data_IF_419656657876
#
_entry.id   IF_419656657876
#
_cell.length_a   1.000
_cell.length_b   1.000
_cell.length_c   1.000
_cell.angle_alpha   90.00
_cell.angle_beta   90.00
_cell.angle_gamma   90.00
#
_symmetry.space_group_name_H-M   'P 1'
#
loop_
_entity.id
_entity.type
_entity.pdbx_description
1 polymer ?
#
# COMPACT_ATOMS: atom_id res chain seq x y z
N UNK A 1 -11.89 -14.86 -7.28
CA UNK A 1 -10.23 -15.25 -7.32
C UNK A 1 -10.76 -16.14 -8.75
N UNK A 2 -9.20 -15.92 -9.45
CA UNK A 2 -9.12 -16.29 -10.90
C UNK A 2 -8.29 -17.21 -10.90
N UNK A 3 -6.77 -17.12 -10.24
CA UNK A 3 -5.75 -18.23 -9.61
C UNK A 3 -6.24 -18.58 -8.57
N UNK A 4 -5.67 -19.95 -8.12
CA UNK A 4 -5.67 -20.48 -6.74
C UNK A 4 -4.28 -21.61 -6.98
N UNK A 5 -3.44 -21.44 -6.26
CA UNK A 5 -2.14 -22.64 -5.72
C UNK A 5 -1.91 -22.49 -4.52
N UNK A 6 -1.47 -23.96 -4.12
CA UNK A 6 -0.92 -24.59 -3.13
C UNK A 6 0.48 -23.67 -2.59
N UNK A 7 0.27 -21.95 -2.83
CA UNK A 7 1.79 -21.64 -1.79
C UNK A 7 1.62 -21.41 -0.57
N UNK A 8 0.90 -21.48 0.34
CA UNK A 8 0.23 -21.37 1.52
C UNK A 8 0.00 -22.25 2.20
N UNK A 9 0.42 -22.19 3.73
CA UNK A 9 0.36 -23.41 4.74
C UNK A 9 -0.51 -23.08 5.63
N UNK A 10 -1.27 -23.82 6.40
CA UNK A 10 -1.92 -23.40 7.54
C UNK A 10 -1.55 -24.25 8.87
N UNK A 11 -0.54 -23.73 9.41
CA UNK A 11 -0.18 -24.08 10.88
C UNK A 11 -0.98 -24.76 11.62
N UNK A 12 -1.23 -25.28 11.50
CA UNK A 12 -2.41 -26.72 12.80
C UNK A 12 -2.04 -27.09 13.77
N UNK A 13 -1.43 -26.04 14.68
CA UNK A 13 -0.72 -25.86 16.02
C UNK A 13 -1.54 -24.45 16.71
N UNK A 14 -0.98 -23.56 15.49
CA UNK A 14 -1.05 -21.99 15.96
C UNK A 14 -2.05 -21.34 15.15
N UNK A 15 -2.88 -21.91 14.63
CA UNK A 15 -3.33 -21.50 13.63
C UNK A 15 -3.47 -19.86 12.74
N UNK A 16 -2.14 -20.53 11.97
CA UNK A 16 -1.38 -18.82 11.84
C UNK A 16 -1.16 -19.27 10.35
N UNK A 17 -1.46 -18.62 9.43
CA UNK A 17 -1.30 -18.69 7.94
C UNK A 17 0.58 -18.30 7.64
N UNK A 18 1.00 -19.32 6.82
CA UNK A 18 2.90 -19.49 6.90
C UNK A 18 3.03 -19.95 5.35
N UNK A 19 4.36 -19.59 4.93
CA UNK A 19 4.48 -19.96 3.87
C UNK A 19 4.95 -21.03 3.30
N UNK A 20 4.84 -21.30 1.69
CA UNK A 20 5.19 -22.74 1.30
C UNK A 20 5.98 -23.57 2.34
N UNK A 21 7.33 -22.68 2.86
CA UNK A 21 8.31 -23.84 2.75
C UNK A 21 8.29 -24.19 4.51
N UNK A 22 6.69 -23.85 5.41
CA UNK A 22 6.89 -23.76 7.08
C UNK A 22 7.20 -25.41 6.90
N UNK A 23 7.77 -25.76 7.98
CA UNK A 23 8.33 -27.42 8.24
C UNK A 23 7.44 -27.91 9.30
N UNK A 24 6.88 -27.33 10.22
CA UNK A 24 5.91 -27.86 10.98
C UNK A 24 4.55 -28.28 10.55
N UNK A 25 4.13 -29.11 11.70
CA UNK A 25 2.73 -29.36 11.27
C UNK A 25 1.55 -28.40 10.63
N UNK A 26 1.35 -28.98 9.47
CA UNK A 26 0.25 -28.31 8.23
C UNK A 26 -0.58 -28.98 7.67
N UNK A 27 -1.33 -28.04 7.09
CA UNK A 27 -2.42 -28.35 5.75
C UNK A 27 -2.00 -27.49 4.61
N UNK A 28 -2.58 -27.89 3.82
CA UNK A 28 -2.53 -26.95 2.56
C UNK A 28 -3.52 -26.14 2.63
N UNK A 29 -3.46 -24.74 2.09
CA UNK A 29 -4.67 -23.92 1.92
C UNK A 29 -4.09 -22.75 0.92
N UNK A 30 -5.28 -22.56 0.05
CA UNK A 30 -5.72 -21.68 -1.12
C UNK A 30 -6.17 -20.65 -0.91
N UNK A 31 -5.19 -19.48 -1.42
CA UNK A 31 -6.33 -17.89 -0.76
C UNK A 31 -6.87 -17.51 -1.70
N UNK A 32 -6.01 -17.84 -3.34
CA UNK A 32 -6.60 -17.21 -4.31
C UNK A 32 -5.85 -16.29 -4.72
N UNK A 33 -5.76 -15.14 -5.63
CA UNK A 33 -5.13 -14.63 -6.32
C UNK A 33 -5.42 -12.55 -5.59
N UNK A 34 -6.71 -12.86 -5.26
CA UNK A 34 -7.10 -11.81 -4.85
C UNK A 34 -6.32 -11.55 -3.21
N UNK A 35 -7.37 -12.93 -2.74
CA UNK A 35 -6.67 -12.74 -1.19
C UNK A 35 -5.14 -12.05 -0.85
N UNK A 36 -4.24 -12.79 -1.74
CA UNK A 36 -3.09 -13.31 -2.15
C UNK A 36 -2.40 -11.65 -2.60
N UNK A 37 -2.97 -11.41 -2.79
CA UNK A 37 -2.51 -9.49 -3.34
C UNK A 37 -2.95 -8.97 -2.00
N UNK A 38 -4.19 -8.85 -1.50
CA UNK A 38 -4.05 -8.31 -0.19
C UNK A 38 -3.41 -8.18 1.08
N UNK A 39 -3.08 -9.68 1.17
CA UNK A 39 -2.51 -9.65 2.13
C UNK A 39 -0.67 -9.31 2.00
N UNK A 40 -0.57 -9.59 0.70
CA UNK A 40 1.19 -8.76 0.04
C UNK A 40 1.01 -7.48 -0.08
N UNK A 41 -0.04 -6.67 0.92
CA UNK A 41 0.39 -5.23 0.47
C UNK A 41 -0.02 -4.56 1.39
N UNK A 42 -0.26 -5.39 2.91
CA UNK A 42 0.15 -5.29 4.29
C UNK A 42 1.64 -5.03 4.28
N UNK A 43 1.56 -4.03 5.10
CA UNK A 43 3.27 -3.36 5.49
C UNK A 43 3.35 -3.70 7.07
N UNK A 44 4.31 -4.83 7.74
CA UNK A 44 4.20 -4.51 8.63
C UNK A 44 2.94 -5.37 9.86
N UNK A 45 2.12 -6.14 8.94
CA UNK A 45 1.04 -7.09 9.59
C UNK A 45 1.45 -8.23 10.51
N UNK A 46 0.46 -8.37 11.00
CA UNK A 46 0.61 -9.15 12.29
C UNK A 46 0.55 -10.36 11.36
N UNK A 47 1.12 -12.11 11.84
CA UNK A 47 0.95 -12.93 11.34
C UNK A 47 -0.84 -13.35 10.81
N UNK A 48 -1.23 -13.58 9.55
CA UNK A 48 -3.02 -14.00 9.67
C UNK A 48 -3.24 -15.31 10.10
N UNK A 49 -4.43 -14.91 11.24
CA UNK A 49 -4.86 -16.32 12.57
C UNK A 49 -5.87 -16.62 11.59
N UNK A 50 -6.25 -17.77 11.27
CA UNK A 50 -7.77 -18.48 10.89
C UNK A 50 -8.43 -18.22 11.76
N UNK A 51 -9.62 -18.54 12.01
CA UNK A 51 -10.93 -18.22 12.23
C UNK A 51 -11.86 -19.32 11.76
N UNK A 52 -11.95 -19.60 10.41
CA UNK A 52 -12.64 -21.00 9.81
C UNK A 52 -11.38 -21.63 9.35
N UNK A 53 -10.76 -22.60 9.71
CA UNK A 53 -9.53 -23.35 9.47
C UNK A 53 -10.03 -24.81 8.05
N UNK A 54 -9.09 -24.60 6.87
CA UNK A 54 -9.46 -25.36 5.65
C UNK A 54 -9.68 -26.60 6.23
N UNK A 55 -10.84 -27.84 5.88
CA UNK A 55 -10.89 -29.03 5.84
C UNK A 55 -10.65 -29.54 5.07
N UNK A 56 -11.44 -30.24 4.55
CA UNK A 56 -11.26 -31.44 2.84
C UNK A 56 -11.26 -29.94 1.69
N UNK A 57 -12.18 -29.49 1.70
CA UNK A 57 -12.31 -28.27 0.98
C UNK A 57 -10.66 -26.94 1.10
N UNK A 58 -9.69 -27.23 0.69
CA UNK A 58 -8.64 -26.12 1.19
C UNK A 58 -8.73 -24.80 0.73
N UNK A 59 -9.97 -24.75 0.13
CA UNK A 59 -10.56 -23.38 -0.27
C UNK A 59 -11.55 -22.39 0.16
N UNK A 60 -11.86 -23.05 1.37
CA UNK A 60 -13.01 -22.87 2.14
C UNK A 60 -12.03 -22.54 3.58
N UNK A 61 -12.44 -20.92 3.70
CA UNK A 61 -11.70 -20.40 5.14
C UNK A 61 -11.91 -19.34 5.61
N UNK A 62 -11.58 -18.64 6.83
CA UNK A 62 -11.80 -17.56 7.05
C UNK A 62 -10.63 -17.24 7.89
N UNK A 63 -10.06 -15.94 7.64
CA UNK A 63 -8.84 -15.81 8.36
C UNK A 63 -9.06 -13.70 8.77
N UNK A 64 -8.34 -13.52 9.73
CA UNK A 64 -8.08 -12.00 10.52
C UNK A 64 -6.94 -11.62 10.31
N UNK A 65 -6.30 -10.59 9.94
CA UNK A 65 -4.86 -9.78 10.63
C UNK A 65 -5.30 -8.31 10.53
N UNK A 66 -4.34 -7.92 11.74
CA UNK A 66 -4.23 -6.25 11.82
C UNK A 66 -3.00 -5.73 11.02
N UNK A 67 -2.74 -4.78 10.53
CA UNK A 67 -1.73 -3.63 9.85
C UNK A 67 -1.74 -2.28 10.53
N UNK A 68 -1.42 -1.68 11.51
CA UNK A 68 -1.43 -0.51 11.77
C UNK A 68 -2.78 -0.59 12.36
N UNK A 69 -3.74 0.57 12.10
CA UNK A 69 -4.97 0.63 12.37
C UNK A 69 -6.36 -0.01 11.49
N UNK A 70 -5.48 -0.37 10.58
CA UNK A 70 -6.36 -1.43 9.49
C UNK A 70 -6.89 -3.03 10.02
N UNK A 71 -7.67 -3.64 10.41
CA UNK A 71 -8.39 -4.80 10.53
C UNK A 71 -8.61 -5.24 9.31
N UNK A 72 -8.27 -6.33 8.66
CA UNK A 72 -8.57 -6.80 8.31
C UNK A 72 -8.96 -8.67 8.30
N UNK A 73 -10.40 -9.05 7.83
CA UNK A 73 -10.82 -10.20 7.40
C UNK A 73 -11.02 -10.77 6.04
N UNK A 74 -11.03 -11.71 5.93
CA UNK A 74 -10.76 -12.19 4.21
C UNK A 74 -11.32 -13.50 4.65
N UNK A 75 -12.56 -13.87 4.09
CA UNK A 75 -13.50 -14.89 4.05
C UNK A 75 -13.45 -15.97 2.63
N UNK A 76 -13.07 -17.30 1.99
CA UNK A 76 -13.01 -17.57 1.14
C UNK A 76 -14.46 -18.65 1.56
N UNK A 77 -15.68 -18.64 -0.07
CA UNK A 77 -16.66 -19.46 -0.04
C UNK A 77 -16.82 -19.68 -1.55
N UNK A 78 -17.23 -20.96 -1.50
CA UNK A 78 -17.52 -21.18 -2.86
C UNK A 78 -19.45 -21.00 -3.15
N UNK A 79 -19.16 -20.61 -4.65
CA UNK A 79 -20.49 -19.72 -5.19
C UNK A 79 -20.63 -20.55 -6.75
N UNK A 80 -19.71 -21.25 -6.76
CA UNK A 80 -20.48 -22.54 -7.60
C UNK A 80 -19.88 -23.49 -8.19
N UNK A 81 -20.40 -24.69 -7.76
CA UNK A 81 -20.47 -25.70 -8.18
C UNK A 81 -20.90 -26.74 -9.18
N UNK A 82 -20.30 -27.65 -9.89
CA UNK A 82 -20.91 -28.67 -10.46
C UNK A 82 -20.95 -30.14 -10.24
N UNK A 83 -22.13 -30.61 -9.58
CA UNK A 83 -21.75 -31.60 -8.94
C UNK A 83 -21.12 -31.87 -7.62
N UNK A 84 -20.25 -32.70 -7.47
CA UNK A 84 -18.96 -32.80 -6.21
C UNK A 84 -17.98 -31.92 -6.62
N UNK A 85 -17.61 -31.15 -7.82
CA UNK A 85 -16.70 -30.46 -7.90
C UNK A 85 -17.27 -29.12 -8.09
N UNK A 86 -16.44 -28.40 -6.65
CA UNK A 86 -16.43 -26.58 -6.50
C UNK A 86 -15.62 -26.13 -7.16
N UNK A 87 -15.90 -25.51 -8.16
CA UNK A 87 -15.29 -24.47 -9.02
C UNK A 87 -14.51 -23.32 -8.43
N UNK A 88 -15.47 -22.38 -8.69
CA UNK A 88 -15.72 -20.99 -8.08
C UNK A 88 -16.16 -20.87 -6.74
N UNK A 89 -14.69 -19.81 -6.33
CA UNK A 89 -14.69 -19.18 -4.92
C UNK A 89 -14.39 -17.48 -5.44
N UNK A 90 -15.16 -17.39 -4.51
CA UNK A 90 -15.07 -15.41 -3.77
C UNK A 90 -14.25 -15.42 -2.66
N UNK A 91 -13.29 -14.27 -2.86
CA UNK A 91 -12.97 -13.88 -1.26
C UNK A 91 -14.14 -12.73 -0.79
N UNK A 92 -14.31 -13.00 0.35
CA UNK A 92 -15.12 -11.48 1.23
C UNK A 92 -14.13 -10.96 2.08
N UNK A 93 -13.90 -9.51 1.70
CA UNK A 93 -13.12 -8.99 2.35
C UNK A 93 -13.37 -7.98 3.47
N UNK A 94 -12.93 -7.82 4.28
CA UNK A 94 -13.57 -6.58 5.32
C UNK A 94 -12.83 -5.91 5.90
N UNK A 95 -12.68 -4.80 5.57
CA UNK A 95 -11.80 -3.72 6.24
C UNK A 95 -12.14 -2.74 6.96
N UNK A 96 -11.52 -2.43 8.31
CA UNK A 96 -11.97 -1.52 9.23
C UNK A 96 -10.64 -0.76 9.52
N UNK A 97 -11.24 0.38 9.80
CA UNK A 97 -9.91 1.30 10.39
C UNK A 97 -10.49 2.87 9.76
N UNK A 98 -9.19 3.34 9.25
CA UNK A 98 -9.34 5.04 8.76
C UNK A 98 -9.44 4.49 7.30
N UNK A 99 -10.10 5.83 6.37
CA UNK A 99 -11.18 5.57 5.33
C UNK A 99 -9.73 5.23 4.13
N UNK A 100 -8.55 6.39 4.62
CA UNK A 100 -7.33 6.82 3.82
C UNK A 100 -6.57 5.29 3.63
N UNK A 101 -6.18 4.65 4.83
CA UNK A 101 -5.66 3.54 4.88
C UNK A 101 -5.97 1.97 4.15
N UNK A 102 -6.91 1.93 4.29
CA UNK A 102 -8.33 0.86 3.82
C UNK A 102 -8.25 1.42 2.15
N UNK A 103 -8.52 2.63 2.05
CA UNK A 103 -8.66 3.02 0.06
C UNK A 103 -7.60 2.89 -0.19
N UNK A 104 -5.90 3.45 0.43
CA UNK A 104 -4.75 2.66 -0.45
C UNK A 104 -4.42 1.40 0.05
N UNK A 105 -4.60 0.21 0.87
CA UNK A 105 -4.68 -0.89 0.87
C UNK A 105 -5.38 -1.65 -0.68
N UNK A 106 -6.56 -0.87 -0.91
CA UNK A 106 -7.61 -1.58 -2.19
C UNK A 106 -7.00 -1.07 -3.18
N UNK A 107 -6.28 0.09 -3.28
CA UNK A 107 -5.33 0.61 -4.32
C UNK A 107 -4.05 -0.67 -5.11
N UNK A 108 -3.43 -0.25 -4.24
CA UNK A 108 -2.04 -1.40 -4.10
C UNK A 108 -2.60 -2.43 -4.23
N UNK A 109 -3.31 -3.62 -3.73
CA UNK A 109 -4.58 -4.61 -3.88
C UNK A 109 -4.62 -4.35 -5.51
N UNK A 110 -5.49 -3.65 -5.85
CA UNK A 110 -5.43 -3.65 -7.53
C UNK A 110 -4.66 -3.71 -8.73
N UNK A 111 -3.97 -2.74 -7.96
CA UNK A 111 -2.84 -2.45 -9.19
C UNK A 111 -1.29 -3.62 -9.39
N UNK A 112 -1.40 -4.35 -8.09
CA UNK A 112 -1.02 -5.54 -7.95
C UNK A 112 -1.73 -6.95 -9.10
N UNK A 113 -3.01 -6.77 -8.73
CA UNK A 113 -3.72 -7.41 -9.85
C UNK A 113 -3.83 -6.70 -11.50
N UNK A 114 -3.55 -7.59 -12.20
CA UNK A 114 -3.57 -7.70 -13.56
C UNK A 114 -5.11 -8.05 -14.29
N UNK A 115 -6.22 -7.74 -13.72
CA UNK A 115 -7.64 -7.71 -13.67
C UNK A 115 -8.61 -6.98 -12.66
N UNK A 116 -9.49 -6.74 -12.87
CA UNK A 116 -10.34 -5.88 -11.81
C UNK A 116 -10.74 -7.24 -11.30
N UNK A 117 -10.43 -7.02 -9.26
CA UNK A 117 -11.37 -8.04 -8.51
C UNK A 117 -12.68 -8.59 -8.08
N UNK A 118 -13.65 -7.40 -8.43
CA UNK A 118 -15.03 -7.15 -8.50
C UNK A 118 -15.72 -8.35 -9.69
N UNK A 119 -14.87 -8.71 -10.18
CA UNK A 119 -15.17 -9.25 -11.85
C UNK A 119 -15.38 -10.83 -11.31
N UNK A 120 -16.57 -11.59 -11.86
CA UNK A 120 -16.84 -13.10 -11.32
C UNK A 120 -16.83 -13.71 -12.80
N UNK A 121 -16.03 -15.08 -12.73
CA UNK A 121 -16.60 -15.72 -13.62
C UNK A 121 -17.70 -16.40 -13.94
N UNK A 122 -18.15 -16.61 -13.19
CA UNK A 122 -19.97 -16.61 -13.30
C UNK A 122 -20.75 -16.20 -12.81
N UNK A 123 -20.94 -15.02 -13.48
CA UNK A 123 -21.92 -14.15 -13.01
C UNK A 123 -23.20 -14.17 -12.21
N UNK A 124 -24.01 -14.91 -13.19
CA UNK A 124 -25.49 -15.19 -12.34
C UNK A 124 -25.53 -15.80 -11.52
N UNK A 125 -24.38 -17.12 -10.85
CA UNK A 125 -24.31 -17.82 -9.90
C UNK A 125 -23.56 -16.92 -8.08
N UNK A 126 -22.68 -15.85 -9.07
CA UNK A 126 -22.38 -14.90 -7.99
C UNK A 126 -23.56 -14.17 -7.62
N UNK A 127 -24.23 -13.35 -8.39
CA UNK A 127 -25.29 -13.02 -8.31
C UNK A 127 -26.09 -13.00 -7.19
N UNK A 128 -26.77 -14.46 -7.89
CA UNK A 128 -27.61 -15.43 -6.45
C UNK A 128 -27.16 -15.84 -5.23
N UNK A 129 -25.98 -15.93 -5.46
CA UNK A 129 -24.97 -16.57 -4.39
C UNK A 129 -25.07 -15.37 -3.01
N UNK A 130 -24.82 -13.77 -3.89
CA UNK A 130 -24.97 -12.91 -2.85
C UNK A 130 -26.51 -11.88 -2.35
N UNK A 131 -27.34 -12.17 -3.11
CA UNK A 131 -28.66 -12.45 -2.42
C UNK A 131 -29.42 -12.89 -2.29
N UNK A 132 -28.61 -14.29 -1.63
CA UNK A 132 -29.08 -15.34 -0.60
C UNK A 132 -28.27 -14.59 0.51
N UNK A 133 -26.66 -14.50 0.43
CA UNK A 133 -25.52 -14.70 1.26
C UNK A 133 -25.45 -13.20 1.99
N UNK A 134 -25.54 -12.18 1.29
CA UNK A 134 -25.69 -10.54 1.51
C UNK A 134 -26.35 -9.69 0.69
N UNK A 135 -27.83 -9.71 1.54
CA UNK A 135 -28.90 -9.35 0.88
C UNK A 135 -28.91 -7.77 0.62
N UNK A 136 -27.88 -7.14 0.86
CA UNK A 136 -27.70 -5.42 0.92
C UNK A 136 -26.08 -5.43 -0.37
N UNK A 137 -26.24 -6.25 -0.84
CA UNK A 137 -25.02 -6.12 -1.78
C UNK A 137 -25.53 -7.33 -2.99
N UNK A 138 -25.02 -6.43 -4.33
CA UNK A 138 -25.18 -7.46 -5.56
C UNK A 138 -23.51 -6.70 -6.09
N UNK A 139 -23.58 -7.66 -7.39
CA UNK A 139 -22.29 -7.34 -8.12
C UNK A 139 -22.41 -5.98 -8.75
N UNK A 140 -22.96 -5.23 -8.62
CA UNK A 140 -22.67 -3.62 -9.23
C UNK A 140 -22.62 -2.82 -8.52
N UNK A 141 -23.26 -2.85 -7.21
CA UNK A 141 -22.69 -2.11 -5.73
C UNK A 141 -21.54 -3.17 -5.14
N UNK A 142 -21.29 -3.94 -5.45
CA UNK A 142 -19.97 -4.30 -5.09
C UNK A 142 -18.65 -3.55 -6.02
N UNK A 143 -18.60 -3.76 -6.92
CA UNK A 143 -17.77 -2.97 -8.57
C UNK A 143 -18.12 -1.38 -7.91
N UNK A 144 -19.03 -0.99 -7.67
CA UNK A 144 -19.15 0.85 -7.22
C UNK A 144 -18.26 0.61 -5.55
N UNK A 145 -18.85 -0.35 -4.29
CA UNK A 145 -17.36 0.13 -3.61
C UNK A 145 -15.97 0.33 -3.72
N UNK A 146 -15.48 -0.93 -4.47
CA UNK A 146 -14.45 -1.01 -5.04
C UNK A 146 -13.76 0.35 -5.68
N UNK A 147 -14.21 0.88 -6.60
CA UNK A 147 -13.99 1.93 -7.52
C UNK A 147 -13.99 3.35 -6.96
N UNK A 148 -15.24 3.11 -5.69
CA UNK A 148 -15.14 4.44 -4.15
C UNK A 148 -13.93 4.45 -3.78
N UNK A 149 -13.38 3.51 -3.26
CA UNK A 149 -11.96 3.29 -2.28
C UNK A 149 -10.90 3.56 -2.95
N UNK A 150 -11.11 3.08 -5.15
CA UNK A 150 -10.13 3.37 -5.11
C UNK A 150 -9.85 5.12 -5.76
N UNK A 151 -10.66 5.71 -6.04
CA UNK A 151 -10.88 7.14 -6.22
C UNK A 151 -10.92 7.88 -4.72
N UNK A 152 -10.97 7.53 -3.55
CA UNK A 152 -10.25 8.17 -2.41
C UNK A 152 -8.79 8.02 -2.44
N UNK A 153 -8.26 7.00 -2.72
CA UNK A 153 -6.81 6.56 -2.80
C UNK A 153 -6.07 7.84 -3.98
N UNK A 154 -6.74 7.38 -4.59
CA UNK A 154 -6.19 8.54 -5.53
C UNK A 154 -6.25 10.00 -5.36
N UNK A 155 -7.47 10.62 -4.76
CA UNK A 155 -7.64 11.60 -4.41
C UNK A 155 -6.67 11.90 -3.28
N UNK A 156 -7.25 11.50 -2.15
CA UNK A 156 -5.42 11.10 -0.85
C UNK A 156 -4.25 11.67 -1.65
N UNK A 157 -3.78 10.44 -2.40
CA UNK A 157 -2.51 10.36 -3.37
C UNK A 157 -2.60 12.03 -4.26
N UNK A 158 -3.51 12.49 -4.87
CA UNK A 158 -3.41 14.05 -5.67
C UNK A 158 -3.23 14.74 -4.37
N UNK A 159 -3.89 14.77 -3.47
CA UNK A 159 -3.64 16.26 -2.80
C UNK A 159 -2.28 15.89 -1.95
N UNK A 160 -1.83 14.97 -1.49
CA UNK A 160 -0.27 15.01 -1.38
C UNK A 160 0.26 15.45 -2.11
N UNK A 161 0.61 15.19 -3.51
CA UNK A 161 1.39 15.82 -4.57
C UNK A 161 1.03 17.00 -4.89
N UNK A 162 -0.14 17.78 -4.78
CA UNK A 162 -0.48 19.13 -4.75
C UNK A 162 0.29 20.42 -3.27
N UNK A 163 -0.39 19.13 -2.63
CA UNK A 163 0.56 19.75 -0.77
C UNK A 163 2.19 19.86 -1.29
N UNK A 164 2.73 18.62 -2.10
CA UNK A 164 4.36 19.08 -2.37
C UNK A 164 4.53 20.22 -2.78
N UNK A 165 3.93 20.15 -4.45
CA UNK A 165 3.83 21.15 -5.57
C UNK A 165 4.30 22.81 -4.86
N UNK A 166 2.89 22.98 -3.86
CA UNK A 166 2.70 24.46 -2.90
C UNK A 166 3.57 24.37 -2.43
N UNK A 167 4.67 23.43 -1.27
CA UNK A 167 5.86 23.57 -0.50
C UNK A 167 7.35 24.13 -1.92
N UNK A 168 7.27 23.30 -2.88
CA UNK A 168 8.15 23.64 -4.21
C UNK A 168 8.63 24.98 -4.36
N UNK A 169 6.70 25.06 -5.11
CA UNK A 169 6.89 26.75 -5.36
C UNK A 169 7.31 27.84 -4.44
N UNK A 170 6.71 27.45 -3.19
CA UNK A 170 7.09 28.52 -2.29
C UNK A 170 8.57 28.16 -1.85
N UNK A 171 9.35 27.51 -2.36
CA UNK A 171 11.03 27.22 -1.86
C UNK A 171 11.69 27.73 -3.12
N UNK A 172 11.26 27.30 -4.08
CA UNK A 172 11.30 28.51 -5.41
C UNK A 172 11.22 29.79 -5.17
N UNK A 173 10.77 31.29 -5.60
CA UNK A 173 10.66 32.34 -5.50
C UNK A 173 11.22 32.63 -4.85
N UNK A 174 12.16 32.43 -3.47
CA UNK A 174 13.14 32.87 -2.35
C UNK A 174 14.26 33.21 -3.45
N UNK A 175 15.04 34.81 -3.43
CA UNK A 175 15.58 34.86 -4.35
C UNK A 175 16.98 34.65 -4.64
N UNK A 176 17.79 33.70 -5.04
CA UNK A 176 18.55 32.59 -5.31
C UNK A 176 19.41 32.39 -6.53
N UNK A 177 20.76 32.52 -6.94
CA UNK A 177 21.52 31.93 -7.66
C UNK A 177 20.97 30.49 -7.97
N UNK A 178 21.28 29.69 -6.78
CA UNK A 178 21.00 28.24 -7.10
C UNK A 178 19.83 27.83 -7.33
N UNK A 179 18.63 28.76 -7.46
CA UNK A 179 17.22 28.37 -8.16
C UNK A 179 17.01 27.37 -9.16
N UNK A 180 17.63 28.12 -10.13
CA UNK A 180 17.61 27.56 -11.63
C UNK A 180 17.95 26.07 -11.82
N UNK A 181 19.23 25.78 -10.91
CA UNK A 181 18.94 24.45 -11.00
C UNK A 181 18.68 23.71 -10.38
N UNK A 182 17.54 24.11 -9.04
CA UNK A 182 16.67 23.20 -8.15
C UNK A 182 15.39 23.43 -8.56
N UNK A 183 15.09 23.93 -9.46
CA UNK A 183 14.08 24.28 -10.65
C UNK A 183 13.80 23.05 -11.33
N UNK A 184 14.52 22.74 -12.03
CA UNK A 184 15.00 21.77 -13.23
C UNK A 184 14.43 20.23 -12.21
N UNK A 185 15.26 19.56 -11.19
CA UNK A 185 15.37 18.84 -10.70
C UNK A 185 13.71 18.58 -10.18
N UNK A 186 13.23 19.81 -9.23
CA UNK A 186 11.90 19.83 -8.46
C UNK A 186 10.96 19.52 -9.37
N UNK A 187 10.74 19.94 -10.67
CA UNK A 187 9.26 19.80 -11.65
C UNK A 187 9.89 18.59 -12.37
N UNK A 188 10.78 17.58 -12.35
CA UNK A 188 10.82 16.26 -12.88
C UNK A 188 10.37 15.79 -11.72
N UNK A 189 10.79 15.57 -10.68
CA UNK A 189 10.50 14.74 -9.61
C UNK A 189 8.65 15.00 -9.68
N UNK A 190 8.17 16.08 -9.83
CA UNK A 190 6.77 16.08 -9.73
C UNK A 190 5.81 15.60 -10.92
N UNK A 191 6.72 15.83 -12.36
CA UNK A 191 6.20 15.13 -13.09
C UNK A 191 6.05 13.56 -12.88
N UNK A 192 6.98 13.16 -12.77
CA UNK A 192 7.49 11.51 -11.85
C UNK A 192 6.24 10.86 -10.94
N UNK A 193 5.58 12.24 -10.18
CA UNK A 193 5.32 11.62 -9.11
C UNK A 193 3.51 11.69 -9.80
N UNK A 194 3.24 12.67 -10.82
CA UNK A 194 1.74 12.72 -11.76
C UNK A 194 1.77 11.27 -12.48
N UNK A 195 2.68 10.94 -12.71
CA UNK A 195 2.85 9.85 -14.33
C UNK A 195 2.52 9.18 -13.25
N UNK A 196 3.18 8.52 -11.96
CA UNK A 196 2.99 7.28 -11.27
C UNK A 196 2.02 7.23 -10.49
N UNK A 197 1.02 8.24 -10.60
CA UNK A 197 -0.24 8.64 -9.96
C UNK A 197 -1.14 7.74 -11.00
N UNK A 198 -1.26 8.06 -12.26
CA UNK A 198 -1.57 7.69 -13.30
C UNK A 198 -1.56 6.40 -14.09
N UNK A 199 -0.69 5.53 -13.20
CA UNK A 199 0.00 3.97 -13.59
C UNK A 199 -0.65 3.46 -12.88
N UNK A 200 -1.53 4.19 -11.21
CA UNK A 200 -1.86 3.60 -10.31
C UNK A 200 -0.53 2.98 -9.76
N UNK A 201 0.44 3.41 -9.60
CA UNK A 201 1.75 3.17 -8.85
C UNK A 201 2.10 3.69 -8.15
N UNK A 202 1.07 3.74 -6.92
CA UNK A 202 1.16 4.28 -5.64
C UNK A 202 2.83 4.40 -5.25
N UNK A 203 3.96 3.41 -4.66
CA UNK A 203 5.22 3.15 -4.56
C UNK A 203 5.57 3.85 -4.70
N UNK A 204 5.13 4.08 -6.43
CA UNK A 204 6.39 5.76 -7.55
C UNK A 204 6.08 6.70 -7.42
N UNK A 205 4.74 7.01 -6.82
CA UNK A 205 4.66 8.17 -6.04
C UNK A 205 5.37 9.02 -4.92
N UNK A 206 5.30 7.99 -3.83
CA UNK A 206 5.94 7.88 -2.89
C UNK A 206 7.22 8.03 -2.76
N UNK A 207 8.42 7.60 -4.04
CA UNK A 207 9.77 7.69 -4.05
C UNK A 207 9.80 8.91 -4.60
N UNK A 208 8.73 9.31 -5.59
CA UNK A 208 9.05 10.73 -6.24
C UNK A 208 8.58 11.76 -5.13
N UNK A 209 8.00 12.25 -4.30
CA UNK A 209 7.61 13.04 -3.18
C UNK A 209 8.67 12.41 -2.30
N UNK A 210 9.60 11.64 -1.70
CA UNK A 210 10.44 11.76 -0.93
C UNK A 210 11.72 12.17 -1.54
N UNK A 211 11.96 12.32 -2.84
CA UNK A 211 12.77 12.76 -3.36
C UNK A 211 12.68 14.49 -3.35
N UNK A 212 11.33 14.84 -3.66
CA UNK A 212 11.37 16.42 -3.68
C UNK A 212 11.13 16.83 -2.37
N UNK A 213 11.28 16.04 -1.30
CA UNK A 213 11.48 16.09 -0.24
C UNK A 213 12.82 16.64 0.25
N UNK A 214 13.42 15.56 0.05
CA UNK A 214 14.99 15.49 0.22
C UNK A 214 15.42 16.71 -0.80
N UNK A 215 15.52 16.88 -1.93
CA UNK A 215 15.40 18.32 -2.83
C UNK A 215 15.11 19.81 -1.79
N UNK A 216 14.13 19.91 -1.46
CA UNK A 216 14.14 21.19 -0.63
C UNK A 216 14.90 21.05 1.03
N UNK A 217 15.14 20.18 0.95
CA UNK A 217 15.75 19.71 2.61
C UNK A 217 17.52 20.26 2.05
N UNK A 218 17.50 19.52 1.06
CA UNK A 218 19.04 20.41 0.69
C UNK A 218 18.93 21.56 -0.02
N UNK A 219 18.04 22.33 -0.19
CA UNK A 219 17.71 23.44 -1.28
C UNK A 219 17.97 24.19 0.50
N UNK A 220 17.19 24.44 1.37
CA UNK A 220 17.35 24.96 2.54
C UNK A 220 18.14 25.38 3.44
N UNK A 221 19.01 24.10 3.43
CA UNK A 221 20.72 23.72 4.19
C UNK A 221 21.82 24.82 3.44
N UNK A 222 21.67 24.97 1.92
CA UNK A 222 22.67 25.64 1.31
C UNK A 222 22.51 27.05 1.64
N UNK A 223 21.46 27.66 1.69
CA UNK A 223 20.64 28.80 1.94
C UNK A 223 21.83 29.14 3.31
N UNK A 224 20.85 28.34 4.77
CA UNK A 224 22.07 28.37 5.87
C UNK A 224 23.20 28.62 5.78
N UNK A 225 23.62 27.73 4.80
CA UNK A 225 25.49 27.10 5.07
C UNK A 225 26.15 28.52 4.73
N UNK A 226 25.89 29.83 4.92
CA UNK A 226 25.85 31.10 4.56
C UNK A 226 27.98 31.28 5.33
N UNK A 227 28.59 31.43 4.44
CA UNK A 227 29.89 31.38 4.74
C UNK A 227 30.61 32.46 6.21
N UNK A 228 31.01 31.67 7.07
CA UNK A 228 31.35 31.33 8.61
C UNK A 228 32.99 31.81 8.35
N UNK A 229 34.04 32.93 7.88
CA UNK A 229 34.69 33.18 7.63
C UNK A 229 35.87 32.14 9.27
N UNK A 230 36.55 31.86 8.50
CA UNK A 230 37.57 31.00 9.59
C UNK A 230 38.20 32.11 10.70
N UNK A 231 38.03 32.17 12.06
CA UNK A 231 38.80 32.82 12.60
C UNK A 231 40.22 33.32 12.28
N UNK A 232 40.17 34.89 12.44
CA UNK A 232 41.68 35.02 11.51
C UNK A 232 42.76 34.59 13.26
N UNK A 233 43.76 33.90 12.30
CA UNK A 233 44.33 33.07 13.19
C UNK A 233 45.60 34.29 14.17
N UNK A 234 44.75 34.42 15.43
CA UNK A 234 45.35 34.88 15.96
C UNK A 234 47.04 34.22 16.50
N UNK A 235 47.78 34.53 15.77
CA UNK A 235 49.33 34.90 15.92
C UNK A 235 49.98 35.22 17.05
N UNK A 236 49.53 34.73 18.62
CA UNK A 236 50.15 35.03 19.60
C UNK A 236 51.78 35.35 19.29
N UNK A 237 52.00 36.83 19.62
CA UNK A 237 53.43 36.97 19.44
C UNK A 237 54.41 36.72 20.69
N UNK A 238 53.58 36.36 21.80
CA UNK A 238 54.35 36.16 23.00
C UNK A 238 54.50 37.15 23.73
N UNK A 239 53.71 38.23 23.57
CA UNK A 239 53.49 39.38 24.26
C UNK A 239 52.18 39.38 25.03
N UNK A 240 51.66 38.63 25.16
CA UNK A 240 50.23 38.87 25.89
C UNK A 240 51.06 37.69 27.50
N UNK A 241 52.37 36.77 27.95
CA UNK A 241 52.88 36.34 28.79
C UNK A 241 53.58 36.77 29.96
N UNK A 242 54.19 38.31 29.49
CA UNK A 242 54.75 39.03 29.64
C UNK A 242 54.11 39.84 30.87
N UNK A 243 52.34 39.52 31.58
CA UNK A 243 51.95 40.60 32.72
C UNK A 243 51.76 39.62 33.51
N UNK A 244 52.65 38.98 34.46
CA UNK A 244 52.80 38.21 35.69
C UNK A 244 53.77 38.73 36.17
#
# INVERSE_FOLDING_TARGET
VRRANASHKFDTVNNLLRGKHFAGPHRVVYLGDVAQACLAQLTNAETPVFEEHPGYNEQRWSLSTTSGDVRVHIASRPYWAWGLLTSGYLNIITLEGPLSDRARLVLDTVSALGHPPWEMVHQRTAERWLSSKLPSQNLKTNERTWRSLLQSARDTIRESIEGMQVRCDQALNEEDANQHEWSGVLRDDLHMARRALSEDNAPGVERALARLEAGLIQMSTAFDSGYVPAPEALHSDGSDVRSM
#
